data_IF_817405155804
#
_entry.id   IF_817405155804
#
_cell.length_a   1.000
_cell.length_b   1.000
_cell.length_c   1.000
_cell.angle_alpha   90.00
_cell.angle_beta   90.00
_cell.angle_gamma   90.00
#
_symmetry.space_group_name_H-M   'P 1'
#
loop_
_entity.id
_entity.type
_entity.pdbx_description
1 polymer ?
#
# COMPACT_ATOMS: atom_id res chain seq x y z
N UNK A 1 -36.69 -14.95 15.06
CA UNK A 1 -35.65 -14.46 13.94
C UNK A 1 -34.39 -13.78 14.76
N UNK A 2 -33.68 -14.28 15.32
CA UNK A 2 -32.82 -14.10 16.28
C UNK A 2 -31.46 -13.23 15.37
N UNK A 3 -31.08 -11.75 15.78
CA UNK A 3 -29.78 -11.45 14.34
C UNK A 3 -28.73 -12.02 14.64
N UNK A 4 -28.21 -12.43 13.77
CA UNK A 4 -27.07 -13.48 13.52
C UNK A 4 -25.98 -12.25 13.39
N UNK A 5 -25.48 -12.03 14.39
CA UNK A 5 -24.05 -11.22 14.74
C UNK A 5 -23.13 -11.92 13.45
N UNK A 6 -22.75 -10.63 12.85
CA UNK A 6 -21.55 -10.43 11.66
C UNK A 6 -20.39 -10.70 12.81
N UNK A 7 -20.14 -11.56 12.46
CA UNK A 7 -18.61 -11.47 13.35
C UNK A 7 -17.41 -11.41 12.47
N UNK A 8 -16.33 -10.47 12.27
CA UNK A 8 -15.38 -10.37 11.64
C UNK A 8 -14.65 -11.56 12.21
N UNK A 9 -13.90 -12.19 11.55
CA UNK A 9 -13.14 -13.55 11.74
C UNK A 9 -11.59 -13.11 11.47
N UNK A 10 -10.81 -13.58 12.07
CA UNK A 10 -9.21 -13.72 12.20
C UNK A 10 -9.09 -13.66 10.52
N UNK A 11 -9.95 -15.20 9.92
CA UNK A 11 -9.67 -15.68 8.80
C UNK A 11 -9.94 -14.85 7.53
N UNK A 12 -11.80 -13.66 7.45
CA UNK A 12 -11.80 -12.55 7.15
C UNK A 12 -10.94 -11.80 6.99
N UNK A 13 -10.26 -11.15 8.04
CA UNK A 13 -9.39 -10.24 8.27
C UNK A 13 -8.08 -10.35 6.94
N UNK A 14 -7.83 -11.63 7.49
CA UNK A 14 -6.36 -12.39 6.32
C UNK A 14 -6.73 -12.15 5.06
N UNK A 15 -7.76 -12.44 5.05
CA UNK A 15 -8.35 -13.01 3.40
C UNK A 15 -8.53 -10.86 2.74
N UNK A 16 -8.70 -10.37 3.76
CA UNK A 16 -9.10 -8.45 3.41
C UNK A 16 -7.51 -8.40 3.28
N UNK A 17 -6.77 -8.47 3.91
CA UNK A 17 -5.06 -7.82 4.07
C UNK A 17 -4.65 -8.48 2.58
N UNK A 18 -4.64 -10.03 2.32
CA UNK A 18 -4.43 -10.39 1.00
C UNK A 18 -4.58 -9.58 -0.44
N UNK A 19 -6.32 -9.28 -0.08
CA UNK A 19 -6.96 -8.52 -1.63
C UNK A 19 -6.43 -6.95 -1.16
N UNK A 20 -5.95 -6.53 -0.44
CA UNK A 20 -5.18 -5.30 -0.11
C UNK A 20 -4.11 -5.41 -0.40
N UNK A 21 -3.54 -6.23 -0.36
CA UNK A 21 -2.03 -5.89 -0.75
C UNK A 21 -1.86 -5.95 -2.08
N UNK A 22 -2.58 -6.79 -2.89
CA UNK A 22 -2.71 -7.01 -4.21
C UNK A 22 -3.09 -5.81 -5.25
N UNK A 23 -4.27 -5.33 -4.13
CA UNK A 23 -4.61 -4.18 -5.23
C UNK A 23 -3.37 -2.97 -4.99
N UNK A 24 -3.05 -2.68 -3.60
CA UNK A 24 -1.68 -1.67 -3.94
C UNK A 24 -1.02 -1.79 -4.28
N UNK A 25 -0.64 -3.27 -5.24
CA UNK A 25 0.55 -3.45 -5.86
C UNK A 25 0.14 -2.81 -7.47
N UNK A 26 -1.02 -3.19 -7.17
CA UNK A 26 -1.70 -2.95 -8.55
C UNK A 26 -1.85 -1.57 -9.12
N UNK A 27 -2.28 -0.65 -7.81
CA UNK A 27 -2.11 1.21 -7.89
C UNK A 27 -0.84 1.21 -7.62
N UNK A 28 0.25 1.03 -6.98
CA UNK A 28 1.35 1.03 -7.23
C UNK A 28 2.26 1.16 -9.16
N UNK A 29 1.73 -0.23 -9.63
CA UNK A 29 2.27 0.00 -10.76
C UNK A 29 1.17 1.20 -11.44
N UNK A 30 -0.28 1.51 -11.47
CA UNK A 30 -1.05 2.37 -12.13
C UNK A 30 0.09 3.54 -12.16
N UNK A 31 0.15 3.82 -11.24
CA UNK A 31 0.63 5.09 -10.53
C UNK A 31 2.44 4.95 -11.46
N UNK A 32 2.80 4.22 -11.56
CA UNK A 32 4.66 4.32 -12.22
C UNK A 32 4.28 4.61 -14.12
N UNK A 33 3.11 4.16 -14.59
CA UNK A 33 2.74 4.86 -16.02
C UNK A 33 1.63 5.87 -16.10
N UNK A 34 0.94 6.11 -15.24
CA UNK A 34 0.09 7.48 -15.26
C UNK A 34 1.51 8.67 -15.40
N UNK A 35 0.71 9.44 -16.20
CA UNK A 35 1.38 11.04 -16.28
C UNK A 35 1.54 11.35 -15.11
N UNK A 36 2.50 12.30 -15.05
CA UNK A 36 3.37 12.88 -13.61
C UNK A 36 1.88 14.57 -13.77
N UNK A 37 1.12 14.37 -12.62
CA UNK A 37 0.32 15.27 -12.22
C UNK A 37 -1.32 15.23 -13.09
N UNK A 38 -1.26 14.11 -13.29
CA UNK A 38 -2.50 13.49 -14.35
C UNK A 38 -4.13 13.27 -12.96
N UNK A 39 -5.13 13.46 -13.37
CA UNK A 39 -6.29 13.45 -12.00
C UNK A 39 -6.31 11.84 -11.95
N UNK A 40 -6.07 11.15 -12.99
CA UNK A 40 -5.25 9.52 -12.80
C UNK A 40 -4.45 9.16 -12.05
N UNK A 41 -3.22 10.05 -11.75
CA UNK A 41 -1.95 9.65 -10.40
C UNK A 41 -2.45 10.32 -9.33
N UNK A 42 -3.33 11.27 -9.07
CA UNK A 42 -3.93 11.31 -7.87
C UNK A 42 -4.87 10.68 -7.36
N UNK A 43 -6.19 10.21 -8.38
CA UNK A 43 -7.00 9.07 -7.72
C UNK A 43 -5.82 7.85 -7.45
N UNK A 44 -5.29 7.63 -7.96
CA UNK A 44 -4.45 6.36 -7.06
C UNK A 44 -3.87 6.32 -6.19
N UNK A 45 -2.62 7.76 -6.04
CA UNK A 45 -2.19 7.81 -5.11
C UNK A 45 -3.13 8.22 -3.37
N UNK A 46 -4.14 8.80 -3.67
CA UNK A 46 -5.46 8.65 -2.73
C UNK A 46 -5.74 7.28 -2.39
N UNK A 47 -5.94 6.74 -3.27
CA UNK A 47 -6.36 5.38 -2.95
C UNK A 47 -5.16 4.25 -2.05
N UNK A 48 -3.85 4.27 -2.64
CA UNK A 48 -2.46 3.22 -1.95
C UNK A 48 -2.94 4.55 -0.79
N UNK A 49 -2.83 5.43 -0.20
CA UNK A 49 -2.83 6.15 1.28
C UNK A 49 -4.36 5.38 1.97
N UNK A 50 -5.38 5.24 1.21
CA UNK A 50 -6.39 4.89 1.74
C UNK A 50 -6.72 3.22 2.47
N UNK A 51 -6.09 2.08 1.56
CA UNK A 51 -5.11 0.65 1.46
C UNK A 51 -4.29 0.79 2.53
N UNK A 52 -3.33 1.93 2.54
CA UNK A 52 -2.20 1.67 4.03
C UNK A 52 -3.18 1.96 5.01
N UNK A 53 -3.65 2.94 5.66
CA UNK A 53 -4.75 3.19 6.51
C UNK A 53 -5.62 1.97 6.94
N UNK A 54 -5.87 1.30 6.14
CA UNK A 54 -6.75 0.26 6.09
C UNK A 54 -5.86 -1.18 6.56
N UNK A 55 -4.75 -1.27 6.43
CA UNK A 55 -3.68 -2.52 7.08
C UNK A 55 -3.60 -1.77 8.47
N UNK A 56 -3.19 -0.62 8.09
CA UNK A 56 -3.01 -0.18 10.17
C UNK A 56 -4.04 -0.56 10.98
N UNK A 57 -5.22 -0.04 10.57
CA UNK A 57 -6.22 -0.55 11.25
C UNK A 57 -6.44 -2.34 11.34
N UNK A 58 -6.40 -2.65 11.07
CA UNK A 58 -6.37 -4.29 10.42
C UNK A 58 -5.32 -5.10 11.30
N UNK A 59 -4.58 -4.36 11.62
CA UNK A 59 -2.80 -5.03 12.14
C UNK A 59 -2.14 -4.18 12.94
N UNK A 60 -2.96 -2.89 13.46
CA UNK A 60 -1.99 -2.04 14.26
C UNK A 60 -0.65 -1.66 14.03
N UNK A 61 -0.47 -2.07 12.74
CA UNK A 61 1.22 -1.78 12.85
C UNK A 61 1.10 -0.69 11.22
N UNK A 62 1.60 0.49 11.76
CA UNK A 62 1.38 1.48 10.62
C UNK A 62 2.87 0.98 9.42
N UNK A 63 2.48 0.82 8.45
CA UNK A 63 3.74 0.97 7.42
C UNK A 63 4.25 -0.25 7.20
N UNK A 64 3.27 -1.38 7.41
CA UNK A 64 3.43 -2.86 6.61
C UNK A 64 3.94 -3.16 5.54
N UNK A 65 3.55 -1.90 4.69
CA UNK A 65 4.05 -2.17 3.23
C UNK A 65 5.07 -1.11 2.87
N UNK A 66 5.37 -0.20 3.57
CA UNK A 66 6.36 0.52 3.98
C UNK A 66 7.89 -0.36 4.19
N UNK A 67 8.00 -1.44 3.37
CA UNK A 67 8.92 -2.36 3.15
C UNK A 67 10.52 -0.38 2.54
N UNK A 68 11.42 -0.14 3.45
CA UNK A 68 12.63 0.99 2.64
C UNK A 68 12.88 0.09 1.73
N UNK A 69 12.92 0.88 0.75
CA UNK A 69 13.53 0.94 -0.43
C UNK A 69 14.86 1.01 0.17
N UNK A 70 15.50 -0.15 0.20
CA UNK A 70 17.03 -0.51 0.13
C UNK A 70 17.57 0.88 0.01
N UNK A 71 18.28 1.79 0.75
CA UNK A 71 19.22 2.35 0.27
C UNK A 71 20.32 2.11 -0.38
N UNK A 72 19.88 2.80 -2.01
CA UNK A 72 21.18 2.34 -2.54
C UNK A 72 22.42 3.18 -1.95
N UNK A 73 23.62 1.94 -1.92
CA UNK A 73 24.87 2.59 -1.55
C UNK A 73 25.27 3.26 -3.17
N UNK A 74 25.09 5.19 -3.14
CA UNK A 74 25.84 5.93 -3.85
C UNK A 74 26.80 5.34 -4.00
N UNK A 75 26.98 4.45 -4.60
CA UNK A 75 28.40 4.62 -6.13
C UNK A 75 28.07 5.34 -6.70
N UNK A 76 29.13 6.76 -5.82
CA UNK A 76 29.45 8.12 -7.24
C UNK A 76 30.92 8.67 -6.78
N UNK A 77 31.55 8.17 -7.28
CA UNK A 77 32.83 9.32 -7.29
C UNK A 77 33.24 10.49 -7.38
N UNK A 78 34.57 10.64 -6.33
CA UNK A 78 34.79 12.11 -6.59
C UNK A 78 36.19 11.96 -7.59
N UNK A 79 36.05 12.20 -8.59
CA UNK A 79 37.34 12.83 -9.24
C UNK A 79 36.85 14.12 -9.57
N UNK A 80 38.10 14.39 -8.85
CA UNK A 80 38.35 16.25 -8.48
C UNK A 80 39.16 16.50 -7.76
N UNK A 81 40.51 16.98 -7.82
CA UNK A 81 41.42 17.55 -8.88
C UNK A 81 42.67 17.36 -8.50
#
# INVERSE_FOLDING_TARGET
>A
MTPRRRSFSQADSDALLRAVQECRRAAVQALTQAPIHSEGARAVRDLIAVLDDLVEALTGEAGLFWAKPHSTPVGGGRSAS
#
